data_IF_322252599290
#
_entry.id   IF_322252599290
#
_cell.length_a   1.000
_cell.length_b   1.000
_cell.length_c   1.000
_cell.angle_alpha   90.00
_cell.angle_beta   90.00
_cell.angle_gamma   90.00
#
_symmetry.space_group_name_H-M   'P 1'
#
loop_
_entity.id
_entity.type
_entity.pdbx_description
1 polymer ?
#
# COMPACT_ATOMS: atom_id res chain seq x y z
N UNK A 1 17.92 -6.52 45.03
CA UNK A 1 17.45 -5.36 45.55
C UNK A 1 16.29 -4.40 44.82
N UNK A 2 15.07 -5.19 44.64
CA UNK A 2 14.07 -4.65 43.79
C UNK A 2 14.08 -3.31 44.10
N UNK A 3 14.37 -2.28 43.56
CA UNK A 3 14.13 -0.98 43.68
C UNK A 3 12.79 -0.48 43.09
N UNK A 4 12.28 0.20 44.01
CA UNK A 4 10.55 0.29 43.52
C UNK A 4 10.32 1.57 42.73
N UNK A 5 11.66 2.26 42.78
CA UNK A 5 11.73 3.68 41.94
C UNK A 5 11.42 3.21 40.55
N UNK A 6 12.15 2.22 40.24
CA UNK A 6 11.98 1.37 38.62
C UNK A 6 10.53 0.40 38.46
N UNK A 7 9.41 0.16 39.42
CA UNK A 7 8.38 -0.13 39.29
C UNK A 7 6.95 0.25 38.51
N UNK A 8 7.31 1.44 38.39
CA UNK A 8 6.68 2.57 37.56
C UNK A 8 6.65 2.52 36.40
N UNK A 9 8.11 2.63 35.64
CA UNK A 9 8.51 2.19 34.01
C UNK A 9 8.82 0.45 33.50
N UNK A 10 8.81 -0.27 34.47
CA UNK A 10 8.74 -1.34 33.90
C UNK A 10 7.44 -1.99 33.36
N UNK A 11 6.42 -1.43 33.10
CA UNK A 11 5.20 -2.07 32.45
C UNK A 11 5.65 -1.14 30.84
N UNK A 12 6.11 -0.08 30.99
CA UNK A 12 6.57 0.41 29.59
C UNK A 12 7.46 0.20 29.02
N UNK A 13 8.60 -0.45 29.75
CA UNK A 13 10.04 -0.86 28.67
C UNK A 13 9.23 -2.83 28.64
N UNK A 14 8.41 -3.69 29.59
CA UNK A 14 8.35 -4.44 28.70
C UNK A 14 7.42 -4.58 27.84
N UNK A 15 6.84 -3.60 27.50
CA UNK A 15 5.94 -3.04 26.42
C UNK A 15 7.07 -3.05 24.77
N UNK A 16 7.75 -2.09 25.21
CA UNK A 16 8.64 -1.89 24.37
C UNK A 16 10.03 -3.51 24.03
N UNK A 17 10.12 -4.03 24.85
CA UNK A 17 10.99 -5.24 24.92
C UNK A 17 10.45 -6.37 24.43
N UNK A 18 8.92 -6.20 24.84
CA UNK A 18 7.88 -7.52 23.34
C UNK A 18 7.82 -6.99 22.49
N UNK A 19 8.17 -6.23 21.71
CA UNK A 19 8.06 -5.84 20.35
C UNK A 19 6.54 -5.34 20.23
N UNK A 20 5.65 -5.24 21.48
CA UNK A 20 4.34 -4.72 20.78
C UNK A 20 4.25 -2.95 20.47
N UNK A 21 5.19 -2.20 21.25
CA UNK A 21 5.30 -1.10 20.58
C UNK A 21 5.63 -0.69 19.15
N UNK A 22 6.12 -1.95 18.35
CA UNK A 22 6.63 -2.01 16.82
C UNK A 22 5.05 -2.55 16.29
N UNK A 23 4.89 -3.66 16.74
CA UNK A 23 4.05 -3.98 16.08
C UNK A 23 2.23 -3.52 15.94
N UNK A 24 1.83 -2.91 17.15
CA UNK A 24 0.55 -2.95 17.39
C UNK A 24 0.23 -1.58 16.33
N UNK A 25 1.24 -0.33 16.44
CA UNK A 25 0.88 0.78 15.65
C UNK A 25 0.89 0.17 14.30
N UNK A 26 1.84 -0.54 13.82
CA UNK A 26 2.04 -1.02 12.43
C UNK A 26 0.63 -1.73 11.90
N UNK A 27 0.00 -2.63 12.62
CA UNK A 27 -1.04 -2.99 12.70
C UNK A 27 -2.36 -2.21 12.52
N UNK A 28 -2.69 -0.86 13.41
CA UNK A 28 -3.15 0.03 12.97
C UNK A 28 -3.10 0.93 11.71
N UNK A 29 -1.85 0.99 11.49
CA UNK A 29 -1.37 1.52 9.79
C UNK A 29 -1.98 0.78 8.85
N UNK A 30 -2.21 -0.93 8.93
CA UNK A 30 -2.52 -1.50 7.94
C UNK A 30 -4.10 -1.83 7.91
N UNK A 31 -4.58 -1.51 8.92
CA UNK A 31 -6.38 -0.84 9.30
C UNK A 31 -6.37 0.16 8.98
N UNK A 32 -5.93 1.38 8.96
CA UNK A 32 -6.10 2.46 8.14
C UNK A 32 -5.96 2.32 6.45
N UNK A 33 -5.09 2.05 6.14
CA UNK A 33 -4.80 1.65 4.59
C UNK A 33 -5.76 0.88 4.04
N UNK A 34 -6.06 0.02 4.81
CA UNK A 34 -7.40 -0.59 4.30
C UNK A 34 -8.68 -0.40 3.70
N UNK A 35 -9.13 0.76 4.88
CA UNK A 35 -10.29 1.75 5.36
C UNK A 35 -10.31 2.67 4.42
N UNK A 36 -8.95 3.69 3.99
CA UNK A 36 -8.76 4.59 2.98
C UNK A 36 -8.71 3.45 1.34
N UNK A 37 -8.20 2.71 0.95
CA UNK A 37 -8.48 1.97 -0.05
C UNK A 37 -10.01 1.95 -0.23
N UNK A 38 -10.78 0.98 0.54
CA UNK A 38 -12.11 0.90 0.66
C UNK A 38 -13.04 1.88 0.52
N UNK A 39 -12.47 3.32 0.80
CA UNK A 39 -13.42 4.70 0.56
C UNK A 39 -12.82 5.39 -0.74
N UNK A 40 -11.76 4.83 -1.09
CA UNK A 40 -10.86 5.86 -2.14
C UNK A 40 -12.10 6.04 -3.42
N UNK A 41 -12.70 4.38 -4.10
CA UNK A 41 -13.49 5.16 -4.89
C UNK A 41 -15.05 6.11 -4.84
N UNK A 42 -15.39 5.91 -3.60
CA UNK A 42 -16.51 6.97 -3.13
C UNK A 42 -16.10 8.22 -2.95
N UNK A 43 -14.83 8.31 -2.77
CA UNK A 43 -14.01 9.90 -2.74
C UNK A 43 -14.25 10.13 -3.81
N UNK A 44 -13.25 9.34 -5.40
CA UNK A 44 -13.56 9.70 -6.43
C UNK A 44 -14.95 10.09 -7.22
N UNK A 45 -15.69 9.61 -7.28
CA UNK A 45 -16.86 9.67 -7.08
C UNK A 45 -17.69 10.60 -6.90
N UNK A 46 -17.41 10.74 -5.20
CA UNK A 46 -17.69 12.41 -5.09
C UNK A 46 -17.29 13.60 -5.98
N UNK A 47 -15.35 13.35 -5.60
CA UNK A 47 -14.95 14.61 -6.40
C UNK A 47 -15.33 14.82 -8.04
N UNK A 48 -15.69 13.86 -8.71
CA UNK A 48 -16.22 13.52 -9.92
C UNK A 48 -17.64 14.68 -10.48
N UNK A 49 -17.93 14.58 -9.06
CA UNK A 49 -19.50 14.96 -9.26
C UNK A 49 -19.80 16.56 -8.92
N UNK A 50 -18.79 16.76 -7.59
CA UNK A 50 -18.87 18.04 -7.11
C UNK A 50 -17.92 18.82 -8.10
N UNK A 51 -17.04 18.50 -8.66
CA UNK A 51 -16.99 19.06 -10.39
C UNK A 51 -16.93 19.35 -11.67
N UNK A 52 -18.83 18.90 -11.63
CA UNK A 52 -19.34 19.04 -12.64
C UNK A 52 -18.58 18.25 -13.89
N UNK A 53 -18.01 16.93 -13.45
CA UNK A 53 -17.02 15.84 -14.65
C UNK A 53 -18.70 15.40 -15.21
N UNK A 54 -19.93 15.00 -14.91
CA UNK A 54 -20.85 14.32 -15.13
C UNK A 54 -21.85 15.63 -16.31
N UNK A 55 -21.16 16.78 -16.40
CA UNK A 55 -21.73 17.66 -17.70
C UNK A 55 -20.56 17.86 -18.73
N UNK A 56 -19.48 17.00 -18.47
CA UNK A 56 -18.81 16.71 -19.81
C UNK A 56 -19.21 16.04 -20.81
N UNK A 57 -18.74 15.95 -21.91
CA UNK A 57 -19.27 15.04 -22.91
C UNK A 57 -19.07 13.60 -22.86
N UNK A 58 -20.15 13.02 -22.92
CA UNK A 58 -20.70 11.47 -22.68
C UNK A 58 -19.49 10.88 -23.24
N UNK A 59 -18.62 10.72 -24.03
CA UNK A 59 -17.41 9.86 -24.19
C UNK A 59 -16.64 10.24 -22.90
N UNK A 60 -16.33 11.37 -22.41
CA UNK A 60 -15.64 11.56 -21.27
C UNK A 60 -15.93 10.60 -19.77
N UNK A 61 -17.22 10.61 -19.86
CA UNK A 61 -18.42 10.43 -18.48
C UNK A 61 -18.34 9.13 -18.77
N UNK A 62 -18.26 8.38 -19.82
CA UNK A 62 -18.21 7.09 -20.18
C UNK A 62 -16.96 6.28 -19.44
N UNK A 63 -15.86 6.62 -20.45
CA UNK A 63 -14.41 6.44 -20.19
C UNK A 63 -13.87 6.67 -18.45
N UNK A 64 -14.66 7.79 -18.02
CA UNK A 64 -14.46 8.30 -16.38
C UNK A 64 -15.20 6.80 -15.75
N UNK A 65 -16.55 6.10 -16.00
CA UNK A 65 -17.04 5.33 -14.86
C UNK A 65 -16.65 3.84 -15.44
N UNK A 66 -15.49 3.85 -16.84
CA UNK A 66 -15.36 2.45 -16.94
C UNK A 66 -13.64 2.24 -15.79
N UNK A 67 -13.13 3.66 -15.62
CA UNK A 67 -11.60 3.66 -15.01
C UNK A 67 -12.49 3.56 -13.24
N UNK A 68 -13.08 4.22 -13.23
CA UNK A 68 -13.94 4.24 -11.45
C UNK A 68 -14.07 2.95 -11.18
N UNK A 69 -14.84 2.25 -12.19
CA UNK A 69 -15.22 0.62 -11.91
C UNK A 69 -13.65 -0.04 -11.72
N UNK A 70 -12.73 0.03 -12.38
CA UNK A 70 -11.07 -0.93 -12.13
C UNK A 70 -10.93 -0.25 -10.95
N UNK A 71 -11.03 1.27 -10.71
CA UNK A 71 -10.60 1.06 -9.31
C UNK A 71 -10.96 1.07 -8.37
N UNK A 72 -12.33 0.60 -8.43
CA UNK A 72 -13.46 0.31 -7.42
C UNK A 72 -12.98 -1.07 -6.98
N UNK A 73 -12.59 -1.84 -7.96
CA UNK A 73 -11.76 -3.28 -8.13
C UNK A 73 -10.80 -3.40 -7.61
N UNK A 74 -10.00 -2.53 -7.99
CA UNK A 74 -8.63 -2.38 -7.49
C UNK A 74 -8.56 -1.54 -6.00
N UNK A 75 -9.11 -1.14 -5.55
CA UNK A 75 -9.43 -0.32 -3.89
C UNK A 75 -9.91 -1.49 -2.76
N UNK A 76 -10.77 -2.34 -3.43
CA UNK A 76 -11.50 -3.59 -2.90
C UNK A 76 -10.34 -4.89 -3.30
N UNK A 77 -9.53 -5.30 -3.81
CA UNK A 77 -8.24 -5.73 -3.86
C UNK A 77 -7.48 -5.12 -2.38
N UNK A 78 -7.06 -3.94 -3.24
CA UNK A 78 -6.02 -3.45 -2.34
C UNK A 78 -7.05 -3.53 -0.02
N UNK A 79 -7.54 -3.64 0.10
CA UNK A 79 -8.40 -3.39 1.15
C UNK A 79 -8.05 -4.74 1.58
N UNK A 80 -8.40 -6.17 0.76
CA UNK A 80 -8.08 -7.31 1.47
C UNK A 80 -6.51 -7.80 1.65
N UNK A 81 -5.72 -7.15 0.50
CA UNK A 81 -4.32 -7.01 0.89
C UNK A 81 -4.04 -6.57 2.10
N UNK A 82 -4.25 -5.55 2.25
CA UNK A 82 -3.94 -4.56 3.94
C UNK A 82 -4.64 -5.17 5.25
N UNK A 83 -5.70 -5.73 4.87
CA UNK A 83 -6.81 -6.45 5.69
C UNK A 83 -6.25 -7.60 6.14
N UNK A 84 -5.50 -8.83 5.01
CA UNK A 84 -4.97 -9.99 5.73
C UNK A 84 -3.82 -10.12 6.20
N UNK A 85 -2.67 -8.86 5.60
CA UNK A 85 -1.54 -8.44 5.94
C UNK A 85 -1.13 -7.76 7.72
N UNK A 86 -2.87 -7.32 7.89
CA UNK A 86 -2.31 -7.12 9.14
C UNK A 86 -2.57 -8.06 10.43
N UNK A 87 -3.08 -9.09 10.15
CA UNK A 87 -2.82 -10.33 10.96
C UNK A 87 -1.56 -10.82 11.10
N UNK A 88 -1.07 -11.08 9.56
CA UNK A 88 0.34 -11.66 10.25
C UNK A 88 1.56 -10.17 10.20
N UNK A 89 1.37 -9.35 10.82
CA UNK A 89 1.97 -8.56 11.34
C UNK A 89 2.50 -8.98 12.71
N UNK A 90 1.85 -9.22 13.40
CA UNK A 90 1.60 -10.36 14.80
C UNK A 90 2.55 -11.48 15.05
N UNK A 91 2.55 -11.41 13.57
CA UNK A 91 3.27 -13.59 13.69
C UNK A 91 5.03 -12.89 13.45
N UNK A 92 5.40 -11.90 12.64
CA UNK A 92 6.63 -11.56 12.13
C UNK A 92 7.76 -11.47 13.13
N UNK A 93 7.51 -11.74 14.46
CA UNK A 93 8.43 -11.63 15.42
C UNK A 93 7.84 -12.63 16.90
N UNK A 94 8.92 -13.46 17.39
CA UNK A 94 8.28 -14.24 18.49
C UNK A 94 8.67 -13.31 20.00
N UNK A 95 8.44 -13.42 21.00
CA UNK A 95 8.40 -13.31 21.99
C UNK A 95 9.84 -13.42 22.66
N UNK A 96 10.80 -12.66 22.56
CA UNK A 96 12.38 -13.04 23.26
C UNK A 96 13.45 -12.78 21.99
N UNK A 97 12.94 -12.39 20.54
CA UNK A 97 13.38 -11.81 19.94
C UNK A 97 14.37 -10.39 19.80
N UNK A 98 15.58 -10.49 19.66
CA UNK A 98 16.27 -9.33 20.01
C UNK A 98 16.41 -8.42 19.14
N UNK A 99 15.47 -8.87 17.69
CA UNK A 99 15.41 -8.19 16.45
C UNK A 99 14.17 -7.73 16.48
N UNK A 100 13.17 -7.44 16.98
CA UNK A 100 11.75 -7.04 16.85
C UNK A 100 11.31 -5.93 15.59
N UNK A 101 12.07 -4.96 15.45
CA UNK A 101 12.10 -3.71 14.54
C UNK A 101 11.55 -3.89 13.20
N UNK A 102 12.91 -4.63 12.98
CA UNK A 102 13.19 -5.03 11.42
C UNK A 102 12.40 -5.90 10.69
N UNK A 103 11.75 -7.07 11.10
CA UNK A 103 11.26 -8.32 10.42
C UNK A 103 9.88 -7.39 10.64
N UNK A 104 9.10 -6.33 11.55
CA UNK A 104 7.92 -5.73 11.22
C UNK A 104 7.93 -5.04 10.23
N UNK A 105 9.16 -4.02 9.87
CA UNK A 105 9.58 -3.11 9.26
C UNK A 105 9.75 -3.79 7.71
N UNK A 106 10.38 -5.01 7.55
CA UNK A 106 10.27 -5.61 6.30
C UNK A 106 8.93 -6.47 5.78
N UNK A 107 8.00 -6.77 6.83
CA UNK A 107 6.74 -7.06 6.10
C UNK A 107 6.01 -5.64 5.58
N UNK A 108 6.38 -4.56 6.47
CA UNK A 108 5.82 -3.01 6.14
C UNK A 108 6.02 -3.06 4.37
N UNK A 109 7.69 -3.01 4.20
CA UNK A 109 8.46 -2.93 2.90
C UNK A 109 7.54 -3.72 2.15
N UNK A 110 7.49 -4.93 2.11
CA UNK A 110 6.95 -5.90 0.91
C UNK A 110 5.51 -6.21 0.94
N UNK A 111 4.71 -5.42 1.66
CA UNK A 111 3.10 -5.02 1.48
C UNK A 111 2.79 -4.60 0.89
N UNK A 112 3.68 -2.94 1.54
CA UNK A 112 3.61 -1.78 0.47
C UNK A 112 3.71 -1.80 -1.03
N UNK A 113 5.13 -2.63 -1.25
CA UNK A 113 5.49 -2.92 -2.56
C UNK A 113 4.50 -3.68 -3.47
N UNK A 114 4.02 -4.94 -2.83
CA UNK A 114 2.68 -5.66 -3.47
C UNK A 114 1.75 -4.95 -3.72
N UNK A 115 1.01 -3.73 -2.41
CA UNK A 115 -0.28 -3.29 -3.01
C UNK A 115 0.40 -2.20 -4.33
N UNK A 116 1.62 -1.39 -4.12
CA UNK A 116 1.78 -0.05 -4.83
C UNK A 116 2.26 -1.11 -6.29
N UNK A 117 3.03 -1.90 -6.50
CA UNK A 117 3.11 -2.45 -7.40
C UNK A 117 2.22 -2.78 -8.64
N UNK A 118 0.54 -3.84 -7.25
CA UNK A 118 -0.39 -4.09 -8.04
C UNK A 118 -1.27 -3.22 -8.90
N UNK A 119 -1.61 -1.98 -7.83
CA UNK A 119 -2.33 -0.57 -8.12
C UNK A 119 -1.87 -0.21 -9.37
N UNK A 120 -0.35 0.58 -9.31
CA UNK A 120 0.26 0.88 -10.49
C UNK A 120 0.26 -0.04 -11.77
N UNK A 121 0.30 -1.16 -11.83
CA UNK A 121 -0.14 -2.24 -13.08
C UNK A 121 -0.86 -2.18 -13.44
N UNK A 122 -2.51 -2.37 -12.79
CA UNK A 122 -3.81 -2.37 -12.85
C UNK A 122 -4.29 -1.69 -13.52
N UNK A 123 -4.43 -0.03 -12.46
CA UNK A 123 -5.08 1.20 -12.98
C UNK A 123 -4.09 2.00 -14.01
N UNK A 124 -2.62 2.00 -13.66
CA UNK A 124 -1.84 2.80 -15.12
C UNK A 124 -1.96 1.91 -16.22
N UNK A 125 -2.61 0.71 -16.61
CA UNK A 125 -2.33 0.07 -17.70
C UNK A 125 -4.04 0.40 -18.36
N UNK A 126 -5.04 0.30 -17.77
CA UNK A 126 -6.39 0.77 -17.82
C UNK A 126 -6.29 2.51 -18.68
N UNK A 127 -5.97 3.09 -17.15
CA UNK A 127 -5.78 4.76 -17.38
C UNK A 127 -5.08 4.86 -18.84
N UNK A 128 -3.63 4.22 -18.70
CA UNK A 128 -3.05 4.42 -20.18
C UNK A 128 -4.37 4.27 -21.66
N UNK A 129 -4.55 3.24 -21.15
CA UNK A 129 -5.20 2.97 -22.55
C UNK A 129 -6.59 3.65 -22.69
N UNK A 130 -7.35 4.03 -21.49
CA UNK A 130 -8.30 4.77 -21.79
C UNK A 130 -8.46 6.04 -22.01
N UNK A 131 -7.22 6.56 -21.20
CA UNK A 131 -7.50 7.96 -21.95
C UNK A 131 -6.68 8.50 -22.91
N UNK A 132 -6.09 7.27 -24.05
CA UNK A 132 -6.13 7.65 -25.38
C UNK A 132 -7.43 7.75 -26.13
N UNK A 133 -7.93 6.99 -25.54
CA UNK A 133 -9.44 7.87 -26.64
C UNK A 133 -9.87 9.14 -26.03
N UNK A 134 -10.00 9.61 -25.32
CA UNK A 134 -10.32 10.66 -24.53
C UNK A 134 -9.52 11.90 -25.26
N UNK A 135 -9.93 13.05 -26.01
CA UNK A 135 -8.85 14.37 -26.27
C UNK A 135 -8.84 14.83 -25.17
N UNK A 136 -9.76 15.13 -24.18
CA UNK A 136 -10.18 15.32 -22.62
C UNK A 136 -9.14 15.08 -21.40
N UNK A 137 -8.59 13.48 -21.71
CA UNK A 137 -7.72 12.89 -21.01
C UNK A 137 -7.38 13.80 -19.64
N UNK A 138 -7.21 15.21 -19.69
CA UNK A 138 -6.73 15.76 -18.43
C UNK A 138 -7.53 15.86 -17.52
N UNK A 139 -9.00 15.81 -18.13
CA UNK A 139 -10.23 16.25 -17.07
C UNK A 139 -10.26 14.60 -15.96
N UNK A 140 -10.15 13.62 -16.54
CA UNK A 140 -10.27 12.51 -16.24
C UNK A 140 -8.76 12.48 -14.94
N UNK A 141 -7.86 12.33 -15.78
CA UNK A 141 -6.89 12.47 -14.45
C UNK A 141 -6.45 13.56 -13.24
N UNK A 142 -7.32 14.41 -13.22
CA UNK A 142 -7.28 15.12 -11.91
C UNK A 142 -8.02 14.17 -11.16
N UNK A 143 -8.66 13.20 -11.19
CA UNK A 143 -9.58 12.63 -10.33
C UNK A 143 -8.82 11.45 -9.92
N UNK A 144 -8.27 10.52 -10.61
CA UNK A 144 -7.64 9.40 -10.77
C UNK A 144 -6.13 9.29 -9.96
N UNK A 145 -5.69 8.57 -9.01
CA UNK A 145 -4.55 8.62 -8.31
C UNK A 145 -3.93 7.58 -9.23
N UNK A 146 -2.65 8.48 -9.58
CA UNK A 146 -1.72 7.28 -10.33
C UNK A 146 -1.93 7.78 -12.25
N UNK A 147 -2.46 8.97 -12.18
CA UNK A 147 -1.77 9.48 -13.42
C UNK A 147 -1.06 10.13 -13.54
N UNK A 148 0.41 9.14 -12.83
CA UNK A 148 1.73 9.68 -12.73
C UNK A 148 2.23 9.91 -13.90
N UNK A 149 2.10 8.83 -14.79
CA UNK A 149 2.70 9.06 -15.96
C UNK A 149 2.04 10.22 -17.15
N UNK A 150 2.32 11.44 -17.05
CA UNK A 150 2.18 11.98 -18.21
C UNK A 150 1.91 11.70 -19.55
N UNK A 151 1.11 11.53 -19.56
CA UNK A 151 0.75 10.75 -20.95
C UNK A 151 -0.64 9.53 -21.25
N UNK A 152 -1.54 9.33 -22.20
CA UNK A 152 -1.95 8.57 -22.59
C UNK A 152 -1.48 7.74 -23.23
N UNK A 153 -1.66 6.60 -23.54
CA UNK A 153 -1.54 5.75 -24.94
C UNK A 153 -1.10 4.39 -24.34
N UNK A 154 -0.69 3.34 -25.50
CA UNK A 154 -0.11 1.93 -25.17
C UNK A 154 1.40 2.12 -24.32
N UNK A 155 1.80 3.20 -24.95
CA UNK A 155 2.96 3.49 -24.47
C UNK A 155 3.24 3.25 -22.79
N UNK A 156 2.38 4.07 -22.09
CA UNK A 156 2.11 4.22 -20.66
C UNK A 156 1.30 3.10 -20.06
N UNK A 157 0.41 2.35 -20.53
CA UNK A 157 0.14 1.42 -19.96
C UNK A 157 1.09 0.44 -20.01
N UNK A 158 1.88 -0.08 -21.11
CA UNK A 158 3.07 -0.82 -20.80
C UNK A 158 3.97 -0.59 -19.50
N UNK A 159 4.56 0.52 -19.80
CA UNK A 159 5.62 0.96 -18.63
C UNK A 159 5.01 0.72 -17.47
N UNK A 160 3.61 1.27 -17.32
CA UNK A 160 2.65 1.18 -15.69
C UNK A 160 2.94 -0.72 -15.42
N UNK A 161 2.58 -1.24 -16.04
CA UNK A 161 3.07 -2.86 -15.68
C UNK A 161 4.18 -3.44 -15.91
N UNK A 162 5.37 -3.26 -16.39
CA UNK A 162 6.37 -3.27 -16.17
C UNK A 162 7.52 -2.25 -14.71
N UNK A 163 6.79 -1.32 -14.86
CA UNK A 163 6.64 -0.33 -13.20
C UNK A 163 6.18 -1.21 -12.27
N UNK A 164 5.15 -1.48 -11.96
CA UNK A 164 4.39 -2.47 -11.39
C UNK A 164 4.80 -3.46 -10.70
N UNK A 165 5.61 -4.31 -11.56
CA UNK A 165 6.27 -5.67 -11.77
C UNK A 165 7.41 -5.56 -11.01
N UNK A 166 8.52 -4.20 -11.04
CA UNK A 166 9.74 -3.86 -10.96
C UNK A 166 9.58 -3.20 -9.30
N UNK A 167 8.07 -2.75 -9.23
CA UNK A 167 7.62 -2.10 -7.42
C UNK A 167 8.05 -3.46 -6.73
N UNK A 168 7.04 -4.71 -7.17
CA UNK A 168 6.75 -5.81 -6.34
C UNK A 168 8.23 -6.67 -5.94
N UNK A 169 8.65 -6.43 -7.04
CA UNK A 169 10.44 -7.47 -6.95
C UNK A 169 11.32 -6.59 -6.29
N UNK A 170 10.92 -5.05 -5.87
CA UNK A 170 12.56 -4.69 -5.52
C UNK A 170 12.03 -5.14 -4.40
N UNK A 171 10.59 -4.33 -3.78
CA UNK A 171 10.06 -4.57 -2.71
C UNK A 171 10.49 -5.94 -1.85
N UNK A 172 9.82 -7.21 -2.46
CA UNK A 172 10.32 -8.19 -2.22
C UNK A 172 11.67 -8.72 -1.90
N UNK A 173 12.63 -8.15 -2.75
CA UNK A 173 14.24 -8.33 -2.86
C UNK A 173 14.72 -7.61 -1.18
N UNK A 174 14.60 -5.85 -1.52
CA UNK A 174 14.15 -5.47 -0.13
C UNK A 174 14.01 -6.34 1.21
N UNK A 175 12.93 -6.83 1.49
CA UNK A 175 12.38 -7.36 2.44
C UNK A 175 13.03 -8.78 2.53
N UNK A 176 13.23 -9.56 1.58
CA UNK A 176 13.94 -10.14 2.14
C UNK A 176 15.67 -9.93 2.60
N UNK A 177 16.48 -9.53 2.25
CA UNK A 177 17.72 -8.87 2.17
C UNK A 177 17.45 -8.39 4.03
N UNK A 178 16.65 -8.00 4.09
CA UNK A 178 16.34 -7.04 5.24
C UNK A 178 15.96 -8.43 6.52
N UNK A 179 15.47 -9.48 6.16
CA UNK A 179 15.68 -10.81 6.87
C UNK A 179 16.34 -11.88 6.92
N UNK A 180 17.22 -11.76 6.13
CA UNK A 180 18.32 -12.52 5.83
C UNK A 180 19.52 -11.71 6.67
N UNK A 181 19.86 -10.64 6.74
CA UNK A 181 20.59 -9.95 8.11
C UNK A 181 20.13 -9.94 9.47
N UNK A 182 19.02 -10.05 9.96
CA UNK A 182 18.15 -10.49 11.22
C UNK A 182 18.89 -11.81 11.23
N UNK A 183 18.25 -12.75 10.31
CA UNK A 183 18.76 -14.24 10.24
C UNK A 183 20.32 -14.83 10.74
N UNK A 184 21.36 -13.99 10.01
CA UNK A 184 22.82 -13.90 10.05
C UNK A 184 22.91 -13.50 11.42
N UNK A 185 22.78 -12.23 12.00
CA UNK A 185 22.94 -11.54 12.78
C UNK A 185 22.41 -12.32 14.35
N UNK A 186 21.63 -13.20 14.02
CA UNK A 186 20.75 -14.07 15.37
C UNK A 186 21.75 -15.56 15.48
N UNK A 187 22.36 -15.85 14.25
CA UNK A 187 23.13 -17.31 14.34
C UNK A 187 24.26 -17.18 14.61
N UNK A 188 24.87 -15.82 14.54
CA UNK A 188 26.30 -15.44 14.87
C UNK A 188 26.69 -15.33 16.27
N UNK A 189 25.64 -15.51 17.06
CA UNK A 189 25.78 -14.68 18.61
C UNK A 189 25.45 -16.66 19.21
N UNK A 190 25.33 -17.38 18.61
CA UNK A 190 25.24 -18.59 19.39
C UNK A 190 27.02 -19.19 19.42
#
# INVERSE_FOLDING_TARGET
MDNKFFTFIRPYLGYIDSGKMFRQPIGYVYLALAIINALLPLYIMYEAADNNLFDAPAKVVVVFLILWLIIAAAGWVSFQIWWDRKSKVNETSVEGDEFVAIPVYSHFVQTFGEWAGTWFAVVGFFFGIFTELVEESRMIGRFIPGGFIKGGGIESAIISVIAGYLIIVLSRAAAEMLRAIVSIANNTRK
#
